data_IF_975954661174
#
_entry.id   IF_975954661174
#
_cell.length_a   1.000
_cell.length_b   1.000
_cell.length_c   1.000
_cell.angle_alpha   90.00
_cell.angle_beta   90.00
_cell.angle_gamma   90.00
#
_symmetry.space_group_name_H-M   'P 1'
#
loop_
_entity.id
_entity.type
_entity.pdbx_description
1 polymer ?
#
# COMPACT_ATOMS: atom_id res chain seq x y z
N UNK A 1 23.45 -36.24 -53.34
CA UNK A 1 22.85 -37.62 -53.37
C UNK A 1 21.75 -38.01 -52.14
N UNK A 2 20.80 -37.33 -52.44
CA UNK A 2 19.52 -38.44 -52.59
C UNK A 2 19.23 -38.80 -51.18
N UNK A 3 18.42 -38.79 -50.49
CA UNK A 3 17.05 -39.10 -51.05
C UNK A 3 16.23 -39.32 -49.37
N UNK A 4 14.97 -39.17 -48.56
CA UNK A 4 13.98 -39.47 -48.66
C UNK A 4 13.26 -39.75 -47.64
N UNK A 5 11.91 -39.98 -46.94
CA UNK A 5 10.80 -39.88 -47.65
C UNK A 5 10.20 -40.30 -46.26
N UNK A 6 8.84 -39.66 -45.97
CA UNK A 6 7.11 -39.81 -46.09
C UNK A 6 7.61 -40.92 -44.54
N UNK A 7 6.36 -40.72 -43.67
CA UNK A 7 4.87 -41.10 -43.93
C UNK A 7 4.43 -40.61 -42.46
N UNK A 8 3.28 -39.67 -41.99
CA UNK A 8 1.45 -40.15 -42.29
C UNK A 8 1.39 -40.90 -41.77
N UNK A 9 -0.36 -40.16 -41.07
CA UNK A 9 -1.34 -40.95 -40.57
C UNK A 9 -1.06 -41.54 -39.07
N UNK A 10 -2.83 -41.28 -38.47
CA UNK A 10 -3.95 -40.88 -38.82
C UNK A 10 -4.83 -40.76 -37.64
N UNK A 11 -5.10 -39.82 -37.49
CA UNK A 11 -6.81 -39.83 -36.64
C UNK A 11 -7.32 -40.89 -35.95
N UNK A 12 -7.30 -40.81 -34.63
CA UNK A 12 -8.66 -41.20 -34.05
C UNK A 12 -9.63 -40.53 -33.24
N UNK A 13 -11.01 -39.90 -33.85
CA UNK A 13 -11.85 -39.62 -32.58
C UNK A 13 -12.07 -40.84 -31.68
N UNK A 14 -12.70 -40.88 -30.78
CA UNK A 14 -13.70 -41.81 -30.06
C UNK A 14 -14.21 -40.58 -28.92
N UNK A 15 -15.66 -40.41 -29.69
CA UNK A 15 -16.57 -39.75 -28.89
C UNK A 15 -16.99 -40.82 -27.68
N UNK A 16 -17.77 -40.11 -26.10
CA UNK A 16 -17.95 -40.49 -25.72
C UNK A 16 -19.00 -39.78 -25.14
N UNK A 17 -20.11 -40.43 -25.17
CA UNK A 17 -21.82 -39.68 -24.69
C UNK A 17 -22.01 -40.01 -23.64
N UNK A 18 -22.59 -39.21 -22.76
CA UNK A 18 -23.68 -39.41 -21.73
C UNK A 18 -23.49 -40.11 -20.28
N UNK A 19 -23.27 -39.67 -19.18
CA UNK A 19 -24.76 -39.63 -18.29
C UNK A 19 -24.80 -38.88 -17.18
N UNK A 20 -26.29 -38.53 -16.93
CA UNK A 20 -26.55 -37.80 -16.18
C UNK A 20 -26.54 -38.26 -14.84
N UNK A 21 -26.24 -37.21 -13.91
CA UNK A 21 -26.48 -37.45 -12.59
C UNK A 21 -26.72 -35.70 -11.92
N UNK A 22 -27.53 -35.05 -11.87
CA UNK A 22 -28.34 -34.10 -10.88
C UNK A 22 -27.98 -34.33 -9.54
N UNK A 23 -26.59 -33.24 -8.95
CA UNK A 23 -27.38 -33.32 -7.70
C UNK A 23 -26.67 -31.66 -6.69
N UNK A 24 -28.13 -30.92 -6.60
CA UNK A 24 -27.54 -29.59 -6.41
C UNK A 24 -26.78 -29.92 -4.57
N UNK A 25 -25.82 -29.45 -5.03
CA UNK A 25 -25.36 -28.60 -3.95
C UNK A 25 -24.61 -27.19 -3.73
N UNK A 26 -25.59 -26.49 -2.86
CA UNK A 26 -25.89 -25.16 -2.51
C UNK A 26 -24.16 -24.53 -2.63
N UNK A 27 -24.33 -22.98 -3.06
CA UNK A 27 -22.70 -22.43 -2.90
C UNK A 27 -22.64 -22.16 -1.53
N UNK A 28 -21.91 -22.54 -0.51
CA UNK A 28 -21.59 -21.86 0.64
C UNK A 28 -20.82 -20.81 -0.03
N UNK A 29 -21.22 -20.03 0.52
CA UNK A 29 -20.73 -18.11 0.47
C UNK A 29 -19.59 -18.22 0.95
N UNK A 30 -18.20 -18.43 0.54
CA UNK A 30 -17.19 -18.24 0.88
C UNK A 30 -16.66 -17.19 0.78
N UNK A 31 -16.85 -15.94 1.56
CA UNK A 31 -16.81 -14.57 1.17
C UNK A 31 -15.08 -14.41 1.34
N UNK A 32 -14.56 -14.80 0.01
CA UNK A 32 -12.83 -14.87 0.12
C UNK A 32 -12.77 -13.19 -0.15
N UNK A 33 -11.87 -12.66 1.25
CA UNK A 33 -11.35 -11.30 1.30
C UNK A 33 -10.63 -11.59 0.47
N UNK A 34 -11.34 -10.51 -1.02
CA UNK A 34 -10.17 -9.85 -1.90
C UNK A 34 -8.91 -9.28 -1.65
N UNK A 35 -8.44 -9.43 -1.53
CA UNK A 35 -6.58 -8.97 -1.00
C UNK A 35 -6.22 -8.03 -2.33
N UNK A 36 -6.98 -6.62 -1.94
CA UNK A 36 -6.74 -5.82 -2.85
C UNK A 36 -5.21 -5.03 -2.41
N UNK A 37 -4.21 -6.27 -3.63
CA UNK A 37 -2.93 -5.64 -3.82
C UNK A 37 -2.72 -4.61 -4.76
N UNK A 38 -2.99 -3.09 -4.40
CA UNK A 38 -3.21 -2.23 -5.27
C UNK A 38 -1.70 -2.68 -5.57
N UNK A 39 -1.29 -2.73 -6.34
CA UNK A 39 -0.25 -2.70 -7.64
C UNK A 39 -0.43 -1.33 -8.10
N UNK A 40 -0.40 -0.47 -7.74
CA UNK A 40 0.01 0.97 -8.74
C UNK A 40 0.83 0.66 -9.82
N UNK A 41 0.08 1.37 -11.17
CA UNK A 41 -0.02 1.10 -12.37
C UNK A 41 1.41 1.89 -12.42
N UNK A 42 2.85 1.02 -13.35
CA UNK A 42 4.03 1.86 -13.58
C UNK A 42 3.39 3.39 -13.44
N UNK A 43 4.06 4.26 -12.69
CA UNK A 43 4.44 5.53 -12.94
C UNK A 43 4.93 6.10 -13.97
N UNK A 44 4.61 6.95 -15.05
CA UNK A 44 5.59 7.60 -16.01
C UNK A 44 6.60 7.67 -15.07
N UNK A 45 7.98 7.90 -15.80
CA UNK A 45 9.00 8.44 -14.96
C UNK A 45 8.85 9.91 -14.68
N UNK A 46 8.99 10.35 -13.26
CA UNK A 46 9.02 11.69 -12.90
C UNK A 46 10.07 12.24 -13.51
N UNK A 47 9.74 13.80 -14.30
CA UNK A 47 10.55 14.53 -14.58
C UNK A 47 10.47 15.47 -13.28
N UNK A 48 12.21 16.03 -12.53
CA UNK A 48 12.55 16.93 -11.78
C UNK A 48 12.39 17.98 -12.96
N UNK A 49 11.98 18.94 -12.55
CA UNK A 49 11.41 20.66 -13.09
C UNK A 49 11.94 21.75 -11.99
N UNK A 50 12.36 21.08 -11.06
CA UNK A 50 13.02 22.10 -10.15
C UNK A 50 13.64 21.55 -8.89
N UNK A 51 14.96 21.95 -8.55
CA UNK A 51 15.16 21.73 -7.53
C UNK A 51 16.15 22.92 -6.27
N UNK A 52 15.68 22.99 -5.26
CA UNK A 52 16.26 24.16 -4.37
C UNK A 52 17.16 23.05 -2.81
N UNK A 53 17.20 24.02 -2.58
CA UNK A 53 17.91 23.56 -1.20
C UNK A 53 16.51 23.78 0.24
N UNK A 54 16.57 23.10 0.92
CA UNK A 54 16.40 23.11 2.27
C UNK A 54 16.52 23.36 3.07
N UNK A 55 16.56 24.61 4.11
CA UNK A 55 17.00 25.18 5.51
C UNK A 55 15.97 25.53 6.17
N UNK A 56 16.86 25.49 7.33
CA UNK A 56 16.52 25.42 8.61
C UNK A 56 15.62 26.41 8.78
N UNK A 57 15.02 27.32 9.90
CA UNK A 57 14.96 28.30 10.07
C UNK A 57 15.74 29.28 10.58
N UNK A 58 17.16 28.60 11.04
CA UNK A 58 18.55 28.99 11.36
C UNK A 58 19.34 29.54 10.27
N UNK A 59 19.13 29.01 8.53
CA UNK A 59 18.88 29.60 7.43
C UNK A 59 20.38 28.13 7.24
N UNK A 60 20.44 26.80 8.14
CA UNK A 60 21.09 26.07 7.53
C UNK A 60 20.59 25.37 6.48
N UNK A 61 21.27 24.72 5.48
CA UNK A 61 21.14 23.93 5.03
C UNK A 61 21.27 22.18 5.31
N UNK A 62 19.83 21.82 6.25
CA UNK A 62 19.31 20.58 5.83
C UNK A 62 18.80 19.11 4.88
N UNK A 63 18.98 19.98 4.18
CA UNK A 63 18.64 18.69 2.60
C UNK A 63 18.64 19.72 1.17
N UNK A 64 17.73 19.08 0.41
CA UNK A 64 17.43 19.39 -1.02
C UNK A 64 16.14 19.20 -1.07
N UNK A 65 15.25 19.90 -1.64
CA UNK A 65 13.99 19.72 -2.62
C UNK A 65 13.69 19.84 -3.89
N UNK A 66 13.28 18.34 -4.32
CA UNK A 66 13.07 18.41 -6.02
C UNK A 66 11.99 18.26 -6.05
N UNK A 67 11.33 19.34 -7.00
CA UNK A 67 9.63 19.28 -7.52
C UNK A 67 10.08 18.43 -8.99
N UNK A 68 8.53 17.52 -9.41
CA UNK A 68 8.44 16.87 -10.45
C UNK A 68 7.48 17.52 -11.33
N UNK A 69 7.35 17.16 -12.38
CA UNK A 69 6.52 17.78 -13.75
C UNK A 69 4.94 17.90 -12.99
N UNK A 70 4.84 16.83 -12.50
CA UNK A 70 3.70 16.01 -11.77
C UNK A 70 3.03 17.18 -10.44
N UNK A 71 4.26 18.57 -10.34
CA UNK A 71 3.80 18.74 -8.99
C UNK A 71 4.44 18.32 -7.70
N UNK A 72 4.48 17.12 -7.93
CA UNK A 72 5.02 15.99 -6.32
C UNK A 72 6.19 16.77 -5.93
N UNK A 73 6.47 16.81 -4.45
CA UNK A 73 7.98 17.28 -3.90
C UNK A 73 8.47 16.31 -2.95
N UNK A 74 9.54 16.07 -3.48
CA UNK A 74 10.78 15.02 -2.60
C UNK A 74 11.81 16.17 -1.48
N UNK A 75 11.93 15.86 -0.44
CA UNK A 75 12.86 16.48 0.10
C UNK A 75 13.79 15.40 0.69
N UNK A 76 14.86 15.22 0.29
CA UNK A 76 15.73 14.33 0.67
C UNK A 76 16.63 15.02 1.77
N UNK A 77 16.81 15.05 3.22
CA UNK A 77 17.20 15.58 4.06
C UNK A 77 19.04 14.78 4.57
N UNK A 78 20.12 15.64 5.23
CA UNK A 78 21.33 15.31 5.07
C UNK A 78 21.01 14.18 6.29
N UNK A 79 20.21 13.89 7.33
CA UNK A 79 20.00 12.67 8.42
C UNK A 79 19.55 11.29 7.68
N UNK A 80 19.43 11.71 6.58
CA UNK A 80 18.68 10.55 5.70
C UNK A 80 17.17 10.26 5.46
N UNK A 81 16.85 11.29 6.32
CA UNK A 81 14.88 11.20 6.23
C UNK A 81 14.67 11.59 4.66
N UNK A 82 13.65 10.54 4.04
CA UNK A 82 13.21 11.41 2.34
C UNK A 82 11.66 11.82 3.17
N UNK A 83 11.04 12.94 2.51
CA UNK A 83 10.04 13.22 2.91
C UNK A 83 9.10 13.47 1.03
N UNK A 84 8.00 12.90 1.28
CA UNK A 84 7.70 13.35 -0.40
C UNK A 84 5.61 13.36 -0.08
N UNK A 85 5.69 14.43 -0.91
CA UNK A 85 4.36 15.47 -0.98
C UNK A 85 4.16 15.19 -2.20
N UNK A 86 2.76 13.96 -2.25
CA UNK A 86 1.99 14.16 -3.31
C UNK A 86 0.97 14.97 -3.84
N UNK A 87 0.30 14.89 -5.11
CA UNK A 87 0.03 15.89 -5.53
C UNK A 87 -1.84 15.89 -4.48
N UNK A 88 -2.16 14.69 -4.23
CA UNK A 88 -3.15 14.98 -2.78
C UNK A 88 -3.34 15.29 -1.51
N UNK A 89 -1.77 16.00 -1.14
CA UNK A 89 -1.37 16.67 -0.38
C UNK A 89 -1.17 15.28 1.08
N UNK A 90 -1.17 14.14 0.11
CA UNK A 90 -0.56 13.04 1.27
C UNK A 90 0.77 13.23 1.64
N UNK A 91 1.50 13.33 2.85
CA UNK A 91 2.78 13.24 3.11
C UNK A 91 3.24 11.84 3.43
N UNK A 92 4.24 11.63 2.83
CA UNK A 92 5.25 10.14 3.47
C UNK A 92 6.84 11.01 3.79
N UNK A 93 7.07 10.30 4.93
CA UNK A 93 8.26 10.26 5.71
C UNK A 93 8.78 9.20 5.98
N UNK A 94 9.70 8.74 5.49
CA UNK A 94 10.87 7.42 5.47
C UNK A 94 12.02 8.23 5.94
N UNK A 95 12.17 7.01 6.90
CA UNK A 95 13.34 7.76 8.13
C UNK A 95 14.56 6.60 8.03
N UNK A 96 15.75 6.98 8.17
CA UNK A 96 17.05 6.25 8.40
C UNK A 96 16.72 4.73 8.82
N UNK A 97 15.70 4.57 9.79
CA UNK A 97 15.61 3.64 10.36
C UNK A 97 14.65 2.89 9.77
N UNK A 98 14.27 2.83 8.58
CA UNK A 98 13.09 2.29 7.85
C UNK A 98 11.78 2.39 8.60
N UNK A 99 11.76 3.37 9.56
CA UNK A 99 10.26 3.90 9.62
C UNK A 99 9.65 4.39 8.95
N UNK A 100 8.41 4.44 7.84
CA UNK A 100 7.40 5.04 7.04
C UNK A 100 6.38 5.59 7.90
N UNK A 101 5.88 7.11 7.84
CA UNK A 101 5.47 7.75 8.38
C UNK A 101 4.07 8.47 7.02
N UNK A 102 3.08 8.38 7.39
CA UNK A 102 1.81 8.49 5.93
C UNK A 102 1.18 9.75 6.97
N UNK A 103 0.92 10.72 6.61
CA UNK A 103 0.20 11.72 6.54
C UNK A 103 -0.91 11.78 5.69
N UNK A 104 -2.20 11.72 6.09
CA UNK A 104 -3.18 12.14 4.92
C UNK A 104 -3.94 13.67 5.03
N UNK A 105 -4.19 13.71 4.29
CA UNK A 105 -5.17 15.39 3.98
C UNK A 105 -6.34 15.19 4.95
N UNK A 106 -6.71 14.44 5.48
CA UNK A 106 -7.77 14.27 6.44
C UNK A 106 -7.89 14.14 7.91
N UNK A 107 -6.21 14.45 8.06
CA UNK A 107 -5.09 14.19 8.83
C UNK A 107 -5.27 12.96 9.81
N UNK A 108 -5.59 12.18 9.20
CA UNK A 108 -4.83 10.83 10.16
C UNK A 108 -3.86 10.12 9.39
N UNK A 109 -3.31 9.15 10.11
CA UNK A 109 -1.94 8.96 9.81
C UNK A 109 -1.74 7.29 10.14
N UNK A 110 -0.43 7.04 9.51
CA UNK A 110 -0.12 5.59 9.57
C UNK A 110 1.22 5.26 9.57
N UNK A 111 1.84 4.95 10.73
CA UNK A 111 3.35 4.53 11.10
C UNK A 111 3.51 3.56 10.70
N UNK A 112 4.60 2.54 9.97
CA UNK A 112 4.83 1.85 10.03
C UNK A 112 6.69 1.10 10.39
N UNK A 113 6.53 0.56 11.18
CA UNK A 113 7.53 0.54 11.92
C UNK A 113 8.88 -0.48 11.16
N UNK A 114 9.66 -0.73 11.17
CA UNK A 114 10.74 -1.48 10.54
C UNK A 114 10.15 -3.10 10.96
N UNK A 115 10.07 -3.00 12.23
CA UNK A 115 9.85 -4.41 12.84
C UNK A 115 8.55 -5.04 12.58
N UNK A 116 7.67 -4.45 11.55
CA UNK A 116 6.41 -4.84 10.48
C UNK A 116 5.13 -4.28 11.43
N UNK A 117 4.99 -3.81 12.44
CA UNK A 117 4.47 -2.77 13.73
C UNK A 117 3.82 -2.02 12.83
N UNK A 118 2.19 -1.37 12.50
CA UNK A 118 1.94 -0.74 12.04
C UNK A 118 0.96 0.00 13.24
N UNK A 119 0.77 1.58 13.71
CA UNK A 119 -0.06 2.24 13.94
C UNK A 119 -0.47 3.30 13.11
N UNK A 120 -2.36 3.11 13.25
CA UNK A 120 -2.91 3.64 12.64
C UNK A 120 -3.93 5.06 14.17
N UNK A 121 -3.87 6.26 13.62
CA UNK A 121 -3.97 7.08 13.87
C UNK A 121 -5.57 7.84 13.10
N UNK A 122 -6.71 7.50 13.46
CA UNK A 122 -8.06 8.39 12.63
C UNK A 122 -7.64 9.51 12.82
N UNK A 123 -8.89 9.86 11.78
CA UNK A 123 -9.14 11.61 12.24
C UNK A 123 -9.28 12.00 14.01
N UNK A 124 -10.18 11.23 14.38
CA UNK A 124 -10.56 11.45 15.43
C UNK A 124 -9.59 11.22 16.56
N UNK A 125 -8.63 10.71 16.56
CA UNK A 125 -7.66 10.32 17.64
C UNK A 125 -7.60 9.20 17.91
N UNK A 126 -8.14 8.68 17.56
CA UNK A 126 -8.19 6.82 18.14
C UNK A 126 -6.88 5.94 17.40
N UNK A 127 -6.06 5.66 18.16
CA UNK A 127 -5.11 5.01 17.85
C UNK A 127 -5.38 3.27 17.91
N UNK A 128 -4.46 2.66 16.98
CA UNK A 128 -4.60 1.25 17.04
C UNK A 128 -2.80 0.77 16.49
N UNK A 129 -2.68 0.04 17.12
CA UNK A 129 -1.47 -0.78 16.77
C UNK A 129 -1.95 -1.90 16.42
N UNK A 130 -1.33 -2.87 15.62
CA UNK A 130 -1.42 -3.95 14.50
C UNK A 130 0.53 -4.66 14.75
N UNK A 131 0.52 -5.57 15.13
CA UNK A 131 1.47 -6.34 15.44
C UNK A 131 2.06 -7.33 13.92
N UNK A 132 2.98 -7.82 13.48
CA UNK A 132 3.47 -8.63 12.79
C UNK A 132 2.75 -9.75 12.98
N UNK A 133 2.30 -10.19 13.89
CA UNK A 133 1.02 -11.55 14.30
C UNK A 133 -0.02 -11.72 13.97
N UNK A 134 -0.71 -10.09 13.53
CA UNK A 134 -1.64 -9.43 13.11
C UNK A 134 -3.21 -9.43 14.20
N UNK A 135 -2.17 -9.30 15.93
CA UNK A 135 -2.56 -9.07 17.01
C UNK A 135 -2.64 -7.37 17.14
N UNK A 136 -4.28 -6.84 17.19
CA UNK A 136 -4.36 -5.07 17.54
C UNK A 136 -4.95 -4.66 18.82
N UNK A 137 -3.82 -3.89 18.54
CA UNK A 137 -4.29 -2.75 20.02
C UNK A 137 -5.02 -1.49 20.20
N UNK A 138 -5.55 -1.80 21.19
CA UNK A 138 -6.32 -0.08 20.70
C UNK A 138 -5.53 0.39 22.12
N UNK A 139 -4.81 1.65 21.48
CA UNK A 139 -3.45 2.41 22.52
C UNK A 139 -4.28 3.90 23.09
N UNK A 140 -5.40 4.28 22.07
CA UNK A 140 -6.20 5.55 22.24
C UNK A 140 -7.75 5.35 22.19
N UNK A 141 -8.64 5.44 23.06
CA UNK A 141 -9.83 5.33 22.43
C UNK A 141 -10.32 6.41 22.90
N UNK A 142 -10.84 7.52 21.99
CA UNK A 142 -11.91 8.36 22.80
C UNK A 142 -13.14 7.97 23.34
N UNK A 143 -12.30 7.54 24.53
CA UNK A 143 -14.42 6.89 25.23
C UNK A 143 -14.88 8.51 25.64
N UNK A 144 -16.46 8.13 24.74
CA UNK A 144 -17.19 9.54 25.27
C UNK A 144 -17.13 8.86 26.49
N UNK A 145 -16.83 9.39 27.97
CA UNK A 145 -17.37 9.48 29.23
C UNK A 145 -18.73 10.27 28.72
N UNK A 146 -19.71 9.10 28.67
CA UNK A 146 -21.26 9.51 29.30
C UNK A 146 -21.22 8.92 30.16
N UNK A 147 -20.46 10.54 31.22
CA UNK A 147 -20.69 10.76 32.59
C UNK A 147 -22.57 10.89 33.18
N UNK A 148 -22.94 9.72 33.10
CA UNK A 148 -24.25 9.47 34.02
C UNK A 148 -24.12 9.83 34.94
N UNK A 149 -24.16 11.54 35.51
CA UNK A 149 -24.50 11.78 37.15
C UNK A 149 -25.36 11.27 37.59
N UNK A 150 -25.80 9.81 37.98
CA UNK A 150 -26.76 9.46 38.92
C UNK A 150 -27.08 10.67 39.77
N UNK A 151 -28.03 11.10 40.32
CA UNK A 151 -28.67 12.05 41.40
C UNK A 151 -28.47 11.28 42.66
#
# INVERSE_FOLDING_TARGET
MARRIFDKAASKEESFKDDSATRAITPENSTKAASWSAEEPPSKPKRVIKTAEAVDRAGRKVGVMKTFDDGSKVQENLNGTVIEIALDGTRTQTNKDGTVITSYLDGSKRQQNKDGKVIETTVDGEQVQTNPDGTRIVLNSKDSGCGCLGL
#
